data_IF_439969077879
#
_entry.id   IF_439969077879
#
_cell.length_a   1.000
_cell.length_b   1.000
_cell.length_c   1.000
_cell.angle_alpha   90.00
_cell.angle_beta   90.00
_cell.angle_gamma   90.00
#
_symmetry.space_group_name_H-M   'P 1'
#
loop_
_entity.id
_entity.type
_entity.pdbx_description
1 polymer ?
#
# COMPACT_ATOMS: atom_id res chain seq x y z
N UNK A 1 -6.29 -5.61 15.44
CA UNK A 1 -6.52 -6.05 13.77
C UNK A 1 -5.38 -5.35 13.02
N UNK A 2 -5.57 -5.51 11.42
CA UNK A 2 -4.41 -5.29 10.96
C UNK A 2 -4.87 -3.89 10.13
N UNK A 3 -4.15 -3.45 9.72
CA UNK A 3 -4.30 -2.35 8.78
C UNK A 3 -3.17 -2.55 7.43
N UNK A 4 -4.02 -2.38 6.01
CA UNK A 4 -3.32 -2.51 4.91
C UNK A 4 -3.30 -1.16 4.72
N UNK A 5 -2.38 -0.57 4.22
CA UNK A 5 -2.00 1.13 3.62
C UNK A 5 -1.66 0.96 2.37
N UNK A 6 -1.91 1.90 1.15
CA UNK A 6 -1.36 2.02 0.37
C UNK A 6 -0.18 2.94 0.14
N UNK A 7 -0.07 3.10 -1.25
CA UNK A 7 1.89 3.88 -1.86
C UNK A 7 2.03 5.28 -1.24
N UNK A 8 0.46 5.52 -0.89
CA UNK A 8 0.63 7.13 -0.56
C UNK A 8 0.35 7.28 0.70
N UNK A 9 -0.18 6.66 1.17
CA UNK A 9 0.26 6.50 2.80
C UNK A 9 0.82 5.74 3.55
N UNK A 10 1.93 4.98 2.75
CA UNK A 10 3.24 4.06 3.08
C UNK A 10 4.43 5.64 2.63
N UNK A 11 4.24 6.63 2.16
CA UNK A 11 5.22 7.70 2.24
C UNK A 11 4.95 8.56 2.79
N UNK A 12 3.54 8.78 3.85
CA UNK A 12 3.27 9.87 5.48
C UNK A 12 3.70 8.91 6.31
N UNK A 13 4.20 7.30 6.67
CA UNK A 13 4.63 6.59 7.27
C UNK A 13 6.19 6.72 7.31
N UNK A 14 6.55 6.68 6.34
CA UNK A 14 8.09 6.63 5.75
C UNK A 14 8.64 7.72 6.50
N UNK A 15 8.01 8.96 6.20
CA UNK A 15 7.93 10.67 6.81
C UNK A 15 7.61 10.70 8.12
N UNK A 16 7.23 10.03 8.80
CA UNK A 16 7.29 9.97 10.34
C UNK A 16 5.67 9.82 10.47
N UNK A 17 4.91 9.89 9.70
CA UNK A 17 3.81 10.26 10.26
C UNK A 17 3.41 9.36 10.90
N UNK A 18 1.60 9.11 11.66
CA UNK A 18 1.01 8.11 12.29
C UNK A 18 0.14 7.48 10.78
N UNK A 19 -0.24 6.05 11.47
CA UNK A 19 -1.17 5.19 10.18
C UNK A 19 -2.24 5.30 10.85
N UNK A 20 -3.33 5.31 10.13
CA UNK A 20 -5.02 5.52 10.45
C UNK A 20 -5.41 5.16 11.22
N UNK A 21 -4.89 3.90 11.81
CA UNK A 21 -4.86 3.06 13.35
C UNK A 21 -4.09 2.73 14.31
N UNK A 22 -3.28 3.58 15.01
CA UNK A 22 -2.22 3.85 15.58
C UNK A 22 -1.54 2.48 16.75
N UNK A 23 -2.78 2.08 17.28
CA UNK A 23 -2.75 0.49 17.69
C UNK A 23 -2.79 -0.85 17.14
N UNK A 24 -3.11 -0.34 15.62
CA UNK A 24 -3.22 -2.11 14.59
C UNK A 24 -1.80 -1.77 14.13
N UNK A 25 -1.39 -3.31 13.50
CA UNK A 25 -0.19 -3.61 12.93
C UNK A 25 -0.43 -3.22 11.45
N UNK A 26 0.83 -2.46 10.95
CA UNK A 26 0.43 -1.39 10.01
C UNK A 26 1.42 -2.81 8.46
N UNK A 27 0.77 -2.61 7.58
CA UNK A 27 1.02 -3.57 6.08
C UNK A 27 0.88 -2.99 4.81
N UNK A 28 1.89 -3.30 3.81
CA UNK A 28 1.48 -2.92 2.66
C UNK A 28 1.29 -3.70 1.69
N UNK A 29 1.75 -3.97 0.30
CA UNK A 29 1.64 -4.75 -0.62
C UNK A 29 2.75 -5.04 -1.40
N UNK A 30 3.30 -5.49 -2.30
CA UNK A 30 4.69 -5.75 -3.19
C UNK A 30 4.72 -5.02 -4.32
N UNK A 31 3.45 -5.08 -4.58
CA UNK A 31 3.00 -4.06 -6.06
C UNK A 31 2.83 -2.52 -5.68
N UNK A 32 2.56 -2.23 -4.17
CA UNK A 32 2.40 -0.98 -3.89
C UNK A 32 3.53 -0.75 -3.54
N UNK A 33 4.46 -1.11 -2.81
CA UNK A 33 5.84 -0.73 -2.17
C UNK A 33 6.65 -0.55 -3.64
N UNK A 34 6.62 -1.89 -4.48
CA UNK A 34 7.52 -1.53 -5.98
C UNK A 34 7.02 -0.16 -6.53
N UNK A 35 5.60 0.36 -6.55
CA UNK A 35 5.33 1.45 -7.61
C UNK A 35 5.99 2.67 -6.73
N UNK A 36 5.98 2.98 -5.40
CA UNK A 36 6.67 3.60 -5.08
C UNK A 36 7.94 3.63 -5.05
N UNK A 37 8.91 2.94 -4.71
CA UNK A 37 10.02 2.68 -5.29
C UNK A 37 10.46 2.99 -6.33
N UNK A 38 9.65 2.64 -7.67
CA UNK A 38 9.79 3.11 -8.79
C UNK A 38 9.49 4.57 -9.15
N UNK A 39 8.70 5.41 -8.27
CA UNK A 39 8.12 6.64 -8.32
C UNK A 39 9.47 7.60 -7.98
N UNK A 40 10.02 6.88 -6.78
CA UNK A 40 10.82 8.06 -5.96
C UNK A 40 12.27 7.45 -6.61
N UNK A 41 12.94 6.41 -6.91
CA UNK A 41 13.99 6.53 -7.20
C UNK A 41 14.56 6.17 -8.74
N UNK A 42 13.76 6.06 -9.66
CA UNK A 42 13.40 6.29 -11.18
C UNK A 42 13.52 7.22 -11.69
N UNK A 43 13.82 8.48 -11.26
CA UNK A 43 13.89 9.86 -11.71
C UNK A 43 14.56 9.96 -12.71
N UNK A 44 13.72 9.74 -14.07
CA UNK A 44 14.19 10.53 -15.25
C UNK A 44 12.73 10.90 -16.06
N UNK A 45 11.67 11.36 -15.46
CA UNK A 45 10.50 11.36 -16.08
C UNK A 45 9.60 12.60 -15.32
N UNK A 46 8.86 13.11 -15.77
CA UNK A 46 7.72 14.03 -15.03
C UNK A 46 7.11 13.54 -13.59
N UNK A 47 7.49 14.45 -12.64
CA UNK A 47 7.13 14.30 -11.13
C UNK A 47 5.44 13.72 -11.28
N UNK A 48 5.59 12.57 -10.88
CA UNK A 48 4.03 11.68 -10.97
C UNK A 48 3.58 12.10 -9.01
N UNK A 49 2.19 11.60 -9.02
CA UNK A 49 1.70 11.90 -7.63
C UNK A 49 2.16 11.34 -6.40
N UNK A 50 3.36 10.12 -6.66
CA UNK A 50 3.63 9.28 -5.55
C UNK A 50 5.55 10.23 -5.70
N UNK A 51 6.03 10.61 -6.63
CA UNK A 51 7.33 11.32 -6.87
C UNK A 51 7.20 12.81 -5.94
N UNK A 52 5.97 13.54 -6.26
CA UNK A 52 5.55 14.57 -5.69
C UNK A 52 5.29 14.73 -4.19
N UNK A 53 4.40 13.27 -3.72
CA UNK A 53 4.72 13.42 -2.46
C UNK A 53 5.81 13.27 -1.64
N UNK A 54 6.36 12.28 -2.40
CA UNK A 54 7.69 11.94 -1.49
C UNK A 54 8.60 13.47 -1.72
N UNK A 55 8.76 14.17 -2.36
CA UNK A 55 9.97 15.29 -2.87
C UNK A 55 8.85 16.65 -1.75
N UNK A 56 7.54 16.63 -1.67
CA UNK A 56 6.99 17.66 -0.60
C UNK A 56 7.06 17.57 0.70
N UNK A 57 7.94 16.61 1.29
CA UNK A 57 8.63 15.76 2.68
C UNK A 57 9.31 17.06 3.20
N UNK A 58 9.24 17.70 4.32
CA UNK A 58 10.42 18.19 5.15
C UNK A 58 11.83 18.17 4.70
N UNK A 59 12.82 19.16 4.11
CA UNK A 59 13.92 18.76 4.06
C UNK A 59 14.62 17.44 5.05
N UNK A 60 14.62 17.42 5.74
CA UNK A 60 15.65 16.91 6.91
C UNK A 60 14.78 15.66 7.10
N UNK A 61 13.67 15.61 6.61
CA UNK A 61 12.91 14.00 6.74
C UNK A 61 13.04 13.41 5.18
N UNK A 62 13.91 13.98 4.33
CA UNK A 62 14.54 13.24 2.95
C UNK A 62 15.21 11.83 2.89
N UNK A 63 15.91 12.43 3.58
CA UNK A 63 17.23 11.60 4.02
C UNK A 63 17.10 9.93 4.63
N UNK A 64 16.33 10.52 5.86
CA UNK A 64 15.62 9.53 6.45
C UNK A 64 14.57 8.87 5.81
N UNK A 65 13.60 8.96 5.45
CA UNK A 65 12.58 8.60 4.45
C UNK A 65 13.08 7.49 3.64
N UNK A 66 14.30 8.41 2.78
CA UNK A 66 14.66 7.55 1.58
C UNK A 66 15.64 6.52 2.09
N UNK A 67 16.08 5.94 2.99
CA UNK A 67 16.82 5.09 3.61
C UNK A 67 15.22 3.69 4.16
N UNK A 68 14.66 4.45 4.74
CA UNK A 68 13.46 3.90 5.01
C UNK A 68 12.81 3.43 4.14
N UNK A 69 12.56 3.94 2.90
CA UNK A 69 11.91 3.41 2.07
C UNK A 69 13.06 2.21 1.45
N UNK A 70 13.96 2.22 1.19
CA UNK A 70 15.10 1.47 0.59
C UNK A 70 15.04 -0.05 1.42
N UNK A 71 15.14 -0.02 3.13
CA UNK A 71 15.07 -0.93 3.51
C UNK A 71 13.98 -1.41 4.22
N UNK A 72 12.65 -0.96 4.14
CA UNK A 72 11.28 -1.05 4.84
C UNK A 72 11.32 -1.59 6.22
N UNK A 73 11.49 -0.42 6.76
CA UNK A 73 10.87 -1.07 8.12
C UNK A 73 10.35 -2.07 8.74
N UNK A 74 11.29 -2.98 9.85
CA UNK A 74 10.48 -4.16 10.13
C UNK A 74 8.87 -3.95 10.80
N UNK A 75 8.73 -3.36 11.19
CA UNK A 75 6.96 -2.49 11.82
C UNK A 75 5.98 -2.44 10.62
N UNK A 76 6.40 -2.35 9.40
CA UNK A 76 5.46 -2.37 7.95
C UNK A 76 5.74 -3.39 7.72
N UNK A 77 4.95 -4.38 8.15
CA UNK A 77 4.99 -5.61 6.94
C UNK A 77 4.56 -5.86 5.43
N UNK A 78 5.11 -6.62 4.78
CA UNK A 78 4.73 -7.24 3.25
C UNK A 78 4.67 -8.58 3.33
N UNK A 79 3.71 -8.89 2.30
CA UNK A 79 2.91 -9.95 2.05
C UNK A 79 3.79 -10.46 1.45
N UNK A 80 4.13 -11.87 1.56
CA UNK A 80 5.18 -12.58 0.49
C UNK A 80 3.99 -12.89 -0.67
N UNK A 81 4.39 -12.59 -1.64
CA UNK A 81 3.51 -12.98 -3.25
C UNK A 81 3.91 -14.66 -3.12
N UNK A 82 4.71 -15.50 -2.71
CA UNK A 82 4.71 -17.16 -2.42
C UNK A 82 3.35 -16.94 -1.51
N UNK A 83 2.73 -16.29 -0.67
CA UNK A 83 1.45 -16.89 0.27
C UNK A 83 0.55 -16.05 -0.42
N UNK A 84 0.64 -15.53 -1.47
CA UNK A 84 -0.70 -14.81 -2.00
C UNK A 84 -1.24 -15.00 -3.30
N UNK A 85 -0.19 -15.83 -4.29
CA UNK A 85 -0.02 -16.57 -5.79
C UNK A 85 -1.32 -16.98 -5.72
N UNK A 86 -1.76 -18.06 -5.11
CA UNK A 86 -2.54 -19.07 -5.00
C UNK A 86 -3.76 -18.33 -5.22
N UNK A 87 -3.89 -17.54 -3.98
CA UNK A 87 -5.36 -16.79 -3.36
C UNK A 87 -5.38 -15.79 -4.65
N UNK A 88 -4.72 -15.21 -5.40
CA UNK A 88 -4.78 -14.09 -6.44
C UNK A 88 -4.94 -15.00 -7.93
N UNK A 89 -4.72 -15.89 -7.89
CA UNK A 89 -5.25 -16.68 -9.05
C UNK A 89 -6.85 -17.11 -8.96
N UNK A 90 -7.35 -17.48 -7.55
CA UNK A 90 -8.48 -18.13 -7.36
C UNK A 90 -9.63 -16.48 -7.73
N UNK A 91 -9.33 -15.39 -7.08
CA UNK A 91 -9.98 -14.07 -6.84
C UNK A 91 -9.85 -13.30 -8.31
N UNK A 92 -8.74 -13.69 -9.21
CA UNK A 92 -8.92 -13.55 -10.66
C UNK A 92 -9.83 -13.99 -11.59
N UNK A 93 -10.64 -15.06 -11.05
CA UNK A 93 -11.69 -15.36 -11.97
C UNK A 93 -13.42 -14.77 -11.59
N UNK A 94 -13.13 -14.38 -10.19
CA UNK A 94 -14.38 -13.61 -9.58
C UNK A 94 -14.05 -12.14 -9.86
N UNK A 95 -13.21 -11.83 -9.59
CA UNK A 95 -12.95 -9.97 -10.11
C UNK A 95 -11.57 -9.56 -10.77
N UNK A 96 -12.58 -8.66 -11.93
CA UNK A 96 -11.45 -8.11 -12.92
C UNK A 96 -11.16 -6.62 -11.79
N UNK A 97 -9.80 -7.38 -11.39
CA UNK A 97 -9.09 -6.12 -10.77
C UNK A 97 -7.45 -6.05 -11.79
N UNK A 98 -6.88 -5.17 -12.16
CA UNK A 98 -5.37 -4.96 -11.99
C UNK A 98 -4.28 -5.75 -10.91
N UNK A 99 -3.32 -5.92 -11.20
CA UNK A 99 -2.07 -6.55 -10.39
C UNK A 99 -2.30 -5.96 -8.99
N UNK A 100 -2.22 -4.29 -9.22
CA UNK A 100 -2.33 -3.96 -7.46
C UNK A 100 -3.26 -4.16 -7.02
N UNK A 101 -4.51 -4.02 -7.36
CA UNK A 101 -6.18 -3.96 -6.97
C UNK A 101 -5.92 -5.92 -6.36
N UNK A 102 -5.79 -6.71 -7.68
CA UNK A 102 -5.75 -8.29 -7.16
C UNK A 102 -4.80 -8.49 -6.22
N UNK A 103 -3.82 -7.63 -5.71
CA UNK A 103 -2.70 -8.51 -4.85
C UNK A 103 -3.42 -7.73 -3.54
N UNK A 104 -3.87 -6.27 -3.25
CA UNK A 104 -4.58 -5.62 -2.19
C UNK A 104 -5.52 -6.52 -1.60
N UNK A 105 -6.95 -7.12 -2.55
CA UNK A 105 -7.70 -7.83 -1.89
C UNK A 105 -7.11 -9.38 -1.46
N UNK A 106 -6.08 -9.85 -2.06
CA UNK A 106 -5.71 -10.90 -1.61
C UNK A 106 -5.25 -10.99 -0.26
N UNK A 107 -4.19 -9.92 0.46
CA UNK A 107 -3.41 -9.25 1.03
C UNK A 107 -4.40 -9.27 1.98
N UNK A 108 -5.76 -8.76 2.22
CA UNK A 108 -6.65 -8.07 2.71
C UNK A 108 -7.70 -8.94 3.33
N UNK A 109 -7.27 -10.53 2.56
CA UNK A 109 -8.45 -11.59 2.97
C UNK A 109 -7.12 -12.46 3.97
N UNK A 110 -5.99 -12.24 3.28
CA UNK A 110 -5.02 -13.24 4.23
C UNK A 110 -4.84 -12.58 5.80
N UNK A 111 -4.86 -11.51 5.32
CA UNK A 111 -4.07 -11.13 7.10
C UNK A 111 -5.42 -10.54 7.49
N UNK A 112 -6.78 -10.80 7.45
CA UNK A 112 -8.25 -10.53 7.78
C UNK A 112 -7.90 -8.77 7.78
N UNK A 113 -7.27 -7.84 6.73
CA UNK A 113 -6.32 -6.56 7.11
C UNK A 113 -8.03 -5.68 6.86
N UNK A 114 -7.95 -4.18 7.30
CA UNK A 114 -9.21 -3.01 6.90
C UNK A 114 -8.22 -2.80 6.23
N UNK A 115 -8.76 -2.12 4.70
CA UNK A 115 -7.67 -1.18 3.76
C UNK A 115 -8.03 -0.24 3.79
N UNK A 116 -6.43 0.73 4.18
CA UNK A 116 -7.25 2.36 3.97
C UNK A 116 -6.00 2.72 2.54
N UNK A 117 -6.69 3.33 2.30
CA UNK A 117 -6.78 4.37 0.35
C UNK A 117 -6.54 5.64 0.71
N UNK A 118 -5.59 6.01 0.44
CA UNK A 118 -5.35 8.10 -0.06
C UNK A 118 -6.50 8.29 -1.43
N UNK A 119 -6.73 7.49 -2.32
CA UNK A 119 -7.98 7.19 -3.07
C UNK A 119 -8.54 6.73 -3.28
N UNK A 120 -10.16 6.78 -3.98
CA UNK A 120 -11.23 6.15 -4.21
C UNK A 120 -10.59 5.15 -4.91
N UNK A 121 -10.77 4.19 -5.37
CA UNK A 121 -10.44 2.99 -5.94
C UNK A 121 -11.84 1.88 -6.70
N UNK A 122 -12.93 2.60 -7.38
CA UNK A 122 -14.24 1.99 -6.96
C UNK A 122 -14.43 0.47 -7.18
N UNK A 123 -13.45 -0.35 -8.19
CA UNK A 123 -13.92 -1.57 -8.25
C UNK A 123 -12.78 -2.14 -7.46
N UNK A 124 -11.57 -2.03 -6.66
CA UNK A 124 -11.34 -2.54 -5.53
C UNK A 124 -12.19 -2.52 -4.49
N UNK A 125 -12.57 -1.37 -3.88
CA UNK A 125 -13.85 -1.18 -3.07
C UNK A 125 -15.00 -1.94 -3.32
N UNK A 126 -15.24 -1.98 -4.14
CA UNK A 126 -16.43 -3.45 -4.74
C UNK A 126 -16.39 -4.23 -4.12
N UNK A 127 -14.94 -5.32 -4.51
CA UNK A 127 -14.50 -6.61 -4.29
C UNK A 127 -13.73 -6.42 -3.45
N UNK A 128 -13.58 -5.43 -2.37
CA UNK A 128 -13.19 -5.68 -1.03
C UNK A 128 -14.41 -5.91 -0.01
N UNK A 129 -15.81 -4.92 -0.15
CA UNK A 129 -17.13 -5.38 0.50
C UNK A 129 -17.70 -7.04 -0.13
N UNK A 130 -17.34 -7.63 -1.41
CA UNK A 130 -17.97 -9.21 -1.74
C UNK A 130 -17.01 -9.84 -1.09
N UNK A 131 -16.05 -9.78 -0.54
CA UNK A 131 -15.01 -9.97 -0.03
C UNK A 131 -15.13 -10.21 1.76
N UNK A 132 -16.54 -9.52 1.80
CA UNK A 132 -16.33 -8.69 2.71
C UNK A 132 -15.45 -8.23 4.10
N UNK A 133 -14.32 -7.62 3.61
CA UNK A 133 -13.45 -6.65 4.22
C UNK A 133 -13.69 -5.05 3.84
N UNK A 134 -13.06 -4.34 5.14
CA UNK A 134 -13.61 -3.13 5.09
C UNK A 134 -12.36 -2.26 3.91
N UNK A 135 -13.33 -1.37 3.47
CA UNK A 135 -12.27 -0.20 3.31
C UNK A 135 -12.62 1.25 3.76
N UNK A 136 -11.51 2.22 3.36
CA UNK A 136 -11.64 3.23 4.18
C UNK A 136 -11.05 4.53 3.36
N UNK A 137 -11.47 5.34 2.62
CA UNK A 137 -10.70 6.63 1.86
C UNK A 137 -10.27 7.37 3.12
N UNK A 138 -8.68 7.26 3.37
CA UNK A 138 -8.02 8.76 3.94
C UNK A 138 -7.81 10.00 3.28
N UNK A 139 -7.89 11.14 3.29
CA UNK A 139 -7.82 12.26 2.93
C UNK A 139 -6.49 12.65 3.19
#
# INVERSE_FOLDING_TARGET
MTQLVDDRLLVTLLGGGDPPRPAEAVWTTGYWYVRLCRAVLGSAGPAGVLSSSFAALPEELHAPALRALLELPDEIGLVSLRTLAPLIGQLSRRHRLNALGIEVLAAAIDLQADVYLSAAAPRLEEALRAENRNVEIVA
#
